data_IF_007840581435
#
_entry.id   IF_007840581435
#
_cell.length_a   1.000
_cell.length_b   1.000
_cell.length_c   1.000
_cell.angle_alpha   90.00
_cell.angle_beta   90.00
_cell.angle_gamma   90.00
#
_symmetry.space_group_name_H-M   'P 1'
#
loop_
_entity.id
_entity.type
_entity.pdbx_description
1 polymer ?
#
# COMPACT_ATOMS: atom_id res chain seq x y z
N UNK A 1 42.96 34.35 12.86
CA UNK A 1 41.86 32.92 13.23
C UNK A 1 40.79 33.42 12.44
N UNK A 2 40.28 33.45 11.19
CA UNK A 2 38.88 33.73 10.59
C UNK A 2 38.03 32.81 11.25
N UNK A 3 37.32 32.87 12.25
CA UNK A 3 35.97 31.54 12.59
C UNK A 3 34.73 31.74 11.65
N UNK A 4 35.49 29.88 10.65
CA UNK A 4 35.21 29.25 9.82
C UNK A 4 33.92 29.30 10.59
N UNK A 5 32.52 30.37 10.27
CA UNK A 5 31.04 30.38 10.31
C UNK A 5 30.80 28.81 9.61
N UNK A 6 30.31 27.78 10.46
CA UNK A 6 29.75 26.52 10.70
C UNK A 6 28.58 27.08 9.06
N UNK A 7 28.85 26.95 7.83
CA UNK A 7 27.19 27.29 7.28
C UNK A 7 26.86 26.24 7.93
N UNK A 8 25.89 26.57 8.21
CA UNK A 8 24.08 25.74 9.26
C UNK A 8 23.81 25.39 7.85
N UNK A 9 23.29 24.71 7.48
CA UNK A 9 22.60 24.11 6.16
C UNK A 9 21.34 24.61 5.90
N UNK A 10 20.97 25.86 5.57
CA UNK A 10 20.07 26.45 5.57
C UNK A 10 18.92 25.52 4.79
N UNK A 11 17.67 24.96 5.14
CA UNK A 11 16.73 24.21 4.84
C UNK A 11 16.06 25.64 3.39
N UNK A 12 15.59 25.13 2.57
CA UNK A 12 15.24 26.31 1.61
C UNK A 12 13.60 26.05 1.28
N UNK A 13 13.27 28.06 1.27
CA UNK A 13 11.82 27.62 1.10
C UNK A 13 11.22 27.11 -0.29
N UNK A 14 10.19 26.68 -0.44
CA UNK A 14 9.40 26.33 -1.40
C UNK A 14 9.88 27.34 -2.91
N UNK A 15 9.65 28.22 -2.49
CA UNK A 15 10.17 29.84 -3.90
C UNK A 15 11.79 29.49 -4.20
N UNK A 16 12.56 28.54 -3.47
CA UNK A 16 14.01 28.86 -3.77
C UNK A 16 14.33 26.99 -4.55
N UNK A 17 13.19 26.51 -4.39
CA UNK A 17 13.34 24.95 -4.93
C UNK A 17 12.73 24.47 -6.18
N UNK A 18 13.14 24.24 -7.53
CA UNK A 18 12.33 23.74 -8.65
C UNK A 18 11.13 23.45 -8.27
N UNK A 19 10.11 23.78 -9.15
CA UNK A 19 8.42 23.37 -9.32
C UNK A 19 8.52 21.55 -8.74
N UNK A 20 9.37 21.03 -9.27
CA UNK A 20 9.02 19.28 -9.13
C UNK A 20 9.75 18.88 -8.04
N UNK A 21 10.33 19.15 -7.30
CA UNK A 21 10.46 19.70 -5.75
C UNK A 21 9.89 20.10 -4.76
N UNK A 22 8.96 21.00 -5.32
CA UNK A 22 7.43 21.27 -4.35
C UNK A 22 6.36 20.62 -3.44
N UNK A 23 6.08 20.17 -2.77
CA UNK A 23 5.02 19.55 -2.24
C UNK A 23 3.92 20.53 -2.02
N UNK A 24 2.26 20.43 -2.36
CA UNK A 24 0.96 21.21 -1.91
C UNK A 24 1.11 21.47 -0.83
N UNK A 25 0.57 22.73 -0.21
CA UNK A 25 0.83 23.43 1.23
C UNK A 25 2.22 23.14 1.97
N UNK A 26 3.22 22.95 1.61
CA UNK A 26 4.29 22.75 2.19
C UNK A 26 5.47 23.79 1.84
N UNK A 27 5.59 24.85 2.59
CA UNK A 27 6.31 25.83 2.46
C UNK A 27 7.71 25.97 3.10
N UNK A 28 8.46 25.56 3.75
CA UNK A 28 10.15 25.24 4.55
C UNK A 28 9.98 23.86 4.39
N UNK A 29 11.38 24.08 4.95
CA UNK A 29 12.24 22.65 4.95
C UNK A 29 12.54 21.93 4.05
N UNK A 30 13.00 22.32 2.85
CA UNK A 30 13.21 22.00 1.35
C UNK A 30 14.85 21.28 2.10
N UNK A 31 15.43 20.42 1.38
CA UNK A 31 16.58 19.92 1.19
C UNK A 31 16.93 20.09 -0.41
N UNK A 32 18.41 20.79 -0.36
CA UNK A 32 18.79 21.70 -1.58
C UNK A 32 18.81 20.15 -2.73
N UNK A 33 18.59 20.56 -3.85
CA UNK A 33 18.75 19.88 -4.99
C UNK A 33 19.67 19.65 -5.01
N UNK A 34 20.47 17.91 -5.71
CA UNK A 34 22.00 18.13 -5.97
C UNK A 34 23.06 17.70 -4.90
N UNK A 35 22.10 17.15 -3.54
CA UNK A 35 22.62 17.04 -2.96
C UNK A 35 23.31 15.79 -2.63
N UNK A 36 25.15 15.76 -2.55
CA UNK A 36 25.38 14.39 -2.08
C UNK A 36 24.87 13.49 -1.18
N UNK A 37 25.47 12.15 -1.66
CA UNK A 37 24.58 10.98 -0.50
C UNK A 37 25.00 11.21 1.12
N UNK A 38 26.28 11.69 1.25
CA UNK A 38 26.50 11.85 2.20
C UNK A 38 25.74 12.93 3.02
N UNK A 39 25.69 13.83 2.26
CA UNK A 39 24.71 14.85 2.75
C UNK A 39 22.85 14.42 3.26
N UNK A 40 22.59 13.76 2.20
CA UNK A 40 21.31 12.90 2.25
C UNK A 40 21.28 12.06 3.32
N UNK A 41 22.56 11.69 3.91
CA UNK A 41 22.67 10.53 5.14
C UNK A 41 22.41 11.44 6.58
N UNK A 42 23.27 12.49 6.27
CA UNK A 42 23.12 13.48 7.59
C UNK A 42 21.83 14.16 7.65
N UNK A 43 21.28 14.43 6.72
CA UNK A 43 19.64 15.35 6.83
C UNK A 43 18.88 14.22 7.68
N UNK A 44 18.88 13.24 7.39
CA UNK A 44 17.73 11.95 8.46
C UNK A 44 18.21 12.29 9.70
N UNK A 45 19.24 13.07 10.28
CA UNK A 45 19.47 12.99 11.40
C UNK A 45 19.18 14.44 11.86
N UNK A 46 18.54 14.98 11.00
CA UNK A 46 18.32 16.85 11.44
C UNK A 46 17.25 16.84 11.34
N UNK A 47 16.16 17.08 12.36
CA UNK A 47 14.69 17.57 12.58
C UNK A 47 14.35 18.39 11.52
N UNK A 48 15.01 19.59 11.13
CA UNK A 48 14.59 21.00 10.47
C UNK A 48 13.95 20.51 8.90
N UNK A 49 14.20 19.14 8.38
CA UNK A 49 13.65 19.19 7.11
C UNK A 49 12.22 18.17 7.15
N UNK A 50 11.67 18.78 5.78
CA UNK A 50 10.00 18.30 5.26
C UNK A 50 10.09 16.45 5.10
N UNK A 51 11.33 15.79 5.00
CA UNK A 51 11.37 14.49 4.93
C UNK A 51 11.94 13.81 6.17
N UNK A 52 12.79 14.45 7.02
CA UNK A 52 13.24 13.27 7.73
C UNK A 52 12.53 12.25 8.82
N UNK A 53 11.07 12.86 9.02
CA UNK A 53 9.73 12.06 9.70
C UNK A 53 9.25 11.15 8.96
N UNK A 54 9.18 11.74 7.54
CA UNK A 54 8.74 10.55 6.62
C UNK A 54 9.68 9.45 6.13
N UNK A 55 10.99 9.71 6.31
CA UNK A 55 12.26 8.62 6.13
C UNK A 55 12.32 8.01 7.59
N UNK A 56 11.83 8.66 9.11
CA UNK A 56 11.68 7.53 9.96
C UNK A 56 10.80 6.83 9.97
N UNK A 57 9.73 7.35 10.42
CA UNK A 57 8.24 6.31 10.13
C UNK A 57 7.86 5.64 9.29
N UNK A 58 8.96 5.37 7.73
CA UNK A 58 8.81 3.60 7.48
C UNK A 58 9.97 3.15 8.15
N UNK A 59 11.53 3.34 8.13
CA UNK A 59 12.28 3.17 8.14
C UNK A 59 12.59 2.13 9.73
N UNK A 60 11.98 2.64 10.97
CA UNK A 60 11.73 2.13 12.21
C UNK A 60 11.08 1.02 11.83
N UNK A 61 9.72 0.65 11.56
CA UNK A 61 9.25 0.00 11.25
C UNK A 61 9.30 -1.50 10.06
N UNK A 62 10.45 -1.12 9.45
CA UNK A 62 11.60 -1.85 8.25
C UNK A 62 12.31 -1.64 9.11
N UNK A 63 13.23 -1.59 10.19
CA UNK A 63 13.47 -2.76 11.02
C UNK A 63 12.95 -4.09 12.17
N UNK A 64 11.97 -3.66 12.30
CA UNK A 64 10.74 -4.80 12.89
C UNK A 64 11.04 -5.25 11.80
N UNK A 65 10.21 -5.29 10.72
CA UNK A 65 9.84 -6.40 9.99
C UNK A 65 11.27 -6.89 9.65
N UNK A 66 12.27 -6.44 9.32
CA UNK A 66 13.49 -7.05 9.08
C UNK A 66 13.43 -8.51 10.02
N UNK A 67 13.95 -7.91 11.16
CA UNK A 67 14.41 -8.53 12.35
C UNK A 67 12.81 -10.05 12.35
N UNK A 68 11.42 -9.34 12.42
CA UNK A 68 11.13 -10.83 12.23
C UNK A 68 11.10 -11.92 10.91
N UNK A 69 11.86 -11.46 9.89
CA UNK A 69 11.92 -11.93 8.45
C UNK A 69 13.01 -12.72 9.07
N UNK A 70 14.02 -12.16 9.21
CA UNK A 70 15.43 -12.92 9.16
C UNK A 70 15.03 -14.03 10.84
N UNK A 71 14.17 -13.92 11.90
CA UNK A 71 13.85 -14.78 12.72
C UNK A 71 13.00 -15.85 11.97
N UNK A 72 12.38 -15.71 11.58
CA UNK A 72 11.46 -17.10 10.04
C UNK A 72 12.54 -17.90 9.19
N UNK A 73 13.33 -16.91 8.76
CA UNK A 73 14.45 -17.58 7.68
C UNK A 73 15.88 -18.20 8.60
N UNK A 74 15.99 -18.48 9.69
CA UNK A 74 16.85 -18.45 10.31
C UNK A 74 16.33 -19.69 11.15
N UNK A 75 15.05 -20.12 11.13
CA UNK A 75 14.45 -21.43 11.76
C UNK A 75 14.29 -22.37 10.41
N UNK A 76 15.05 -23.33 10.83
CA UNK A 76 15.04 -24.50 9.49
C UNK A 76 13.27 -25.15 9.61
N UNK A 77 12.87 -25.25 10.71
CA UNK A 77 11.85 -26.02 10.31
C UNK A 77 10.54 -24.71 10.07
N UNK A 78 11.02 -23.94 10.12
CA UNK A 78 9.55 -22.83 8.81
C UNK A 78 9.88 -23.11 7.66
N UNK A 79 11.80 -22.96 7.80
CA UNK A 79 11.72 -22.89 6.05
C UNK A 79 11.31 -24.20 5.69
N UNK A 80 11.37 -25.56 6.02
CA UNK A 80 10.46 -26.85 5.50
C UNK A 80 9.21 -26.77 5.44
N UNK A 81 8.91 -25.87 6.28
CA UNK A 81 7.03 -25.94 6.11
C UNK A 81 6.78 -25.06 5.31
N UNK A 82 5.85 -26.02 4.38
CA UNK A 82 5.18 -25.09 2.82
C UNK A 82 3.86 -24.32 3.43
N UNK A 83 3.43 -24.50 4.79
CA UNK A 83 2.32 -23.74 4.76
C UNK A 83 2.98 -22.11 5.47
N UNK A 84 3.96 -22.67 5.67
CA UNK A 84 4.77 -20.82 6.42
C UNK A 84 5.54 -20.26 4.74
N UNK A 85 5.39 -20.68 3.34
CA UNK A 85 5.75 -20.07 2.25
C UNK A 85 5.14 -18.84 2.29
N UNK A 86 4.12 -18.53 2.21
CA UNK A 86 3.33 -17.72 1.84
C UNK A 86 3.76 -16.19 2.96
N UNK A 87 3.77 -16.66 4.26
CA UNK A 87 3.96 -15.83 5.41
C UNK A 87 5.23 -15.24 5.02
N UNK A 88 6.22 -15.97 4.72
CA UNK A 88 7.93 -15.63 4.30
C UNK A 88 7.71 -14.83 2.76
N UNK A 89 6.99 -14.95 2.07
CA UNK A 89 6.75 -14.41 1.08
C UNK A 89 6.24 -12.47 1.61
N UNK A 90 4.82 -12.88 2.21
CA UNK A 90 4.37 -11.73 2.91
C UNK A 90 5.29 -11.07 3.54
N UNK A 91 6.35 -11.16 4.64
CA UNK A 91 7.28 -11.16 5.70
C UNK A 91 8.48 -10.15 4.51
N UNK A 92 8.88 -10.99 3.84
CA UNK A 92 9.79 -9.94 2.71
C UNK A 92 9.22 -8.91 1.74
N UNK A 93 8.20 -8.89 1.25
CA UNK A 93 7.63 -7.83 0.51
C UNK A 93 7.29 -6.53 1.50
N UNK A 94 7.03 -6.95 3.11
CA UNK A 94 6.50 -5.69 3.72
C UNK A 94 7.62 -5.05 3.99
N UNK A 95 8.70 -5.60 4.57
CA UNK A 95 10.29 -5.19 4.55
C UNK A 95 10.76 -4.01 3.73
N UNK A 96 10.50 -4.68 2.38
CA UNK A 96 11.38 -4.29 1.18
C UNK A 96 10.34 -3.28 1.16
N UNK A 97 8.98 -3.15 1.16
CA UNK A 97 8.06 -1.91 0.63
C UNK A 97 8.76 -1.14 1.86
N UNK A 98 9.02 -0.99 3.16
CA UNK A 98 8.80 0.39 3.84
C UNK A 98 10.64 0.39 3.44
N UNK A 99 11.20 -0.58 3.51
CA UNK A 99 12.72 -0.46 3.11
C UNK A 99 13.02 0.83 1.77
N UNK A 100 12.28 0.24 0.60
CA UNK A 100 12.26 1.47 -0.36
C UNK A 100 11.91 2.85 -0.37
N UNK A 101 10.89 3.15 0.19
CA UNK A 101 9.74 4.29 0.74
C UNK A 101 10.90 4.77 1.71
N UNK A 102 11.61 4.34 3.03
CA UNK A 102 12.31 5.32 2.93
C UNK A 102 13.51 5.40 2.42
N UNK A 103 14.09 4.97 1.62
CA UNK A 103 15.29 5.27 0.68
C UNK A 103 14.77 6.06 0.01
N UNK A 104 13.47 6.44 -0.43
CA UNK A 104 12.92 7.54 -1.54
C UNK A 104 12.84 8.82 -0.51
N UNK A 105 12.55 8.87 0.32
CA UNK A 105 12.61 9.81 1.25
C UNK A 105 13.71 10.34 1.53
N UNK A 106 14.78 9.48 2.01
CA UNK A 106 16.07 10.00 2.01
C UNK A 106 16.75 10.39 0.89
N UNK A 107 16.34 9.81 -0.16
CA UNK A 107 17.68 10.08 -1.85
C UNK A 107 17.11 11.51 -2.50
N UNK A 108 15.73 11.54 -2.04
CA UNK A 108 14.85 12.47 -2.89
C UNK A 108 15.66 14.33 -3.41
N UNK A 109 16.40 14.09 -2.92
CA UNK A 109 17.20 15.71 -2.83
C UNK A 109 18.95 15.70 -3.67
N UNK A 110 18.87 13.71 -4.10
CA UNK A 110 20.50 13.91 -4.90
C UNK A 110 20.23 14.61 -6.44
N UNK A 111 19.56 14.38 -7.10
CA UNK A 111 19.14 14.61 -8.58
C UNK A 111 17.66 14.66 -8.76
N UNK A 112 17.01 15.07 -9.87
CA UNK A 112 16.12 14.65 -10.63
C UNK A 112 15.66 13.48 -11.04
N UNK A 113 16.40 13.66 -11.56
CA UNK A 113 16.74 11.60 -12.01
C UNK A 113 16.61 10.83 -10.90
N UNK A 114 17.53 11.00 -9.79
CA UNK A 114 17.32 9.90 -8.54
C UNK A 114 16.27 10.30 -7.68
N UNK A 115 15.41 11.58 -7.82
CA UNK A 115 14.63 11.83 -7.14
C UNK A 115 12.87 10.72 -7.75
N UNK A 116 13.35 10.93 -9.23
CA UNK A 116 12.16 10.02 -9.80
C UNK A 116 12.55 8.58 -10.00
N UNK A 117 13.43 7.78 -9.93
CA UNK A 117 13.76 6.43 -9.56
C UNK A 117 13.67 6.05 -8.45
N UNK A 118 14.13 6.99 -7.30
CA UNK A 118 13.27 6.82 -5.77
C UNK A 118 12.12 6.16 -6.03
N UNK A 119 10.99 7.31 -5.98
CA UNK A 119 9.82 7.30 -6.02
C UNK A 119 8.87 6.07 -6.86
N UNK A 120 9.70 5.97 -8.05
CA UNK A 120 9.47 4.92 -9.01
C UNK A 120 9.34 3.42 -8.12
N UNK A 121 10.84 2.76 -7.66
CA UNK A 121 11.34 2.02 -6.57
C UNK A 121 9.92 1.94 -5.59
N UNK A 122 9.40 3.08 -4.93
CA UNK A 122 8.54 3.03 -4.12
C UNK A 122 7.26 2.76 -4.28
N UNK A 123 7.19 3.20 -5.52
CA UNK A 123 5.46 2.56 -6.20
C UNK A 123 5.25 0.94 -6.51
N UNK A 124 6.47 0.28 -7.09
CA UNK A 124 6.66 -0.67 -7.52
C UNK A 124 7.03 -1.43 -6.05
N UNK A 125 7.08 -0.92 -4.89
CA UNK A 125 7.21 -1.76 -3.92
C UNK A 125 6.51 -1.89 -3.04
N UNK A 126 5.39 -1.13 -3.20
CA UNK A 126 3.99 -1.14 -2.66
C UNK A 126 2.91 -2.00 -3.11
N UNK A 127 3.26 -2.29 -4.65
CA UNK A 127 2.45 -3.19 -5.60
C UNK A 127 3.03 -4.94 -5.22
N UNK A 128 4.73 -4.56 -5.07
CA UNK A 128 5.23 -5.67 -4.56
C UNK A 128 4.41 -6.35 -3.27
N UNK A 129 4.19 -5.09 -2.28
CA UNK A 129 3.56 -5.71 -1.00
C UNK A 129 2.38 -5.95 -1.41
N UNK A 130 1.85 -5.27 -1.77
CA UNK A 130 0.07 -6.17 -2.17
C UNK A 130 0.08 -7.45 -2.73
N UNK A 131 0.78 -8.15 -3.75
CA UNK A 131 1.22 -9.26 -4.31
C UNK A 131 1.48 -10.74 -3.03
N UNK A 132 2.27 -10.10 -1.90
CA UNK A 132 2.70 -10.58 -1.33
C UNK A 132 1.16 -11.12 -0.15
N UNK A 133 0.69 -9.65 -0.01
CA UNK A 133 -0.80 -10.08 0.26
C UNK A 133 -1.88 -10.79 -0.17
N UNK A 134 -1.67 -10.51 -1.75
CA UNK A 134 -2.86 -11.60 -2.23
C UNK A 134 -2.36 -13.14 -2.32
N UNK A 135 -1.24 -13.34 -2.03
CA UNK A 135 -0.51 -14.63 -2.13
C UNK A 135 -1.10 -15.66 -0.37
N UNK A 136 -0.88 -14.50 0.51
CA UNK A 136 -0.81 -15.03 1.97
C UNK A 136 -2.64 -15.22 1.74
N UNK A 137 -3.41 -14.15 1.51
CA UNK A 137 -4.66 -14.72 1.74
C UNK A 137 -5.54 -15.58 0.43
N UNK A 138 -5.03 -15.58 -0.13
CA UNK A 138 -5.48 -16.92 -0.83
C UNK A 138 -4.79 -18.15 -0.12
N UNK A 139 -3.82 -18.38 0.11
CA UNK A 139 -3.67 -19.39 1.32
C UNK A 139 -4.33 -19.84 2.41
N UNK A 140 -4.37 -18.38 3.06
CA UNK A 140 -5.08 -18.46 4.90
C UNK A 140 -6.08 -18.13 4.97
N UNK A 141 -6.50 -17.07 4.38
CA UNK A 141 -7.93 -16.55 4.54
C UNK A 141 -9.30 -17.45 3.55
N UNK A 142 -8.52 -18.18 2.51
CA UNK A 142 -9.85 -19.08 1.32
C UNK A 142 -9.83 -20.55 2.18
N UNK A 143 -8.65 -20.61 2.65
CA UNK A 143 -8.64 -21.99 2.85
C UNK A 143 -9.38 -22.71 4.26
N UNK A 144 -10.26 -21.43 4.90
CA UNK A 144 -11.07 -21.60 5.86
C UNK A 144 -12.74 -21.67 5.24
N UNK A 145 -12.48 -21.36 4.07
CA UNK A 145 -13.66 -21.50 3.18
C UNK A 145 -13.89 -22.95 2.36
N UNK A 146 -14.38 -24.11 3.36
CA UNK A 146 -14.40 -25.14 2.14
C UNK A 146 -15.76 -25.40 0.93
N UNK A 147 -15.32 -24.60 0.01
CA UNK A 147 -16.32 -25.13 -1.01
C UNK A 147 -15.07 -25.89 -2.27
N UNK A 148 -15.83 -26.65 -2.55
CA UNK A 148 -14.80 -27.07 -3.45
C UNK A 148 -15.02 -26.72 -5.53
N UNK A 149 -16.29 -25.65 -5.31
CA UNK A 149 -16.41 -25.05 -6.73
C UNK A 149 -16.17 -23.42 -6.43
N UNK A 150 -15.31 -23.26 -5.41
CA UNK A 150 -14.70 -21.82 -5.44
C UNK A 150 -13.51 -21.98 -5.32
N UNK A 151 -12.48 -23.21 -5.53
CA UNK A 151 -11.40 -23.36 -5.51
C UNK A 151 -10.99 -23.33 -7.13
N UNK A 152 -12.03 -23.46 -8.06
CA UNK A 152 -11.64 -23.06 -9.38
C UNK A 152 -11.29 -21.64 -9.77
N UNK A 153 -12.23 -21.00 -9.12
CA UNK A 153 -12.18 -19.20 -9.12
C UNK A 153 -11.23 -18.75 -8.78
N UNK A 154 -10.50 -19.23 -8.00
CA UNK A 154 -9.24 -18.16 -7.15
C UNK A 154 -7.71 -19.05 -7.20
N UNK A 155 -7.89 -20.28 -8.25
CA UNK A 155 -7.03 -20.47 -9.16
C UNK A 155 -6.10 -19.61 -10.05
N UNK A 156 -7.20 -18.99 -10.44
CA UNK A 156 -7.07 -17.50 -11.68
C UNK A 156 -6.55 -16.51 -10.87
N UNK A 157 -7.24 -16.15 -9.24
CA UNK A 157 -7.07 -15.14 -8.61
C UNK A 157 -5.75 -14.10 -8.45
N UNK A 158 -4.57 -14.68 -8.28
CA UNK A 158 -3.32 -14.36 -8.36
C UNK A 158 -2.84 -13.84 -9.82
N UNK A 159 -3.26 -14.57 -10.65
CA UNK A 159 -2.49 -14.15 -11.71
C UNK A 159 -3.26 -12.61 -12.09
N UNK A 160 -4.92 -12.35 -12.01
CA UNK A 160 -5.77 -11.29 -12.13
C UNK A 160 -4.93 -10.41 -11.08
N UNK A 161 -4.28 -10.57 -10.03
CA UNK A 161 -3.88 -9.55 -9.23
C UNK A 161 -2.38 -9.28 -9.80
N UNK A 162 -1.71 -9.94 -10.45
CA UNK A 162 -0.34 -9.85 -11.14
C UNK A 162 -0.72 -8.60 -12.30
N UNK A 163 -1.79 -9.24 -12.89
CA UNK A 163 -2.45 -7.91 -14.05
C UNK A 163 -2.69 -6.59 -13.66
N UNK A 164 -3.42 -6.56 -12.36
CA UNK A 164 -3.71 -5.22 -11.71
C UNK A 164 -2.39 -4.37 -11.47
N UNK A 165 -1.50 -4.97 -10.69
CA UNK A 165 -0.92 -4.69 -10.04
C UNK A 165 0.35 -3.98 -11.19
N UNK A 166 0.43 -4.80 -12.29
CA UNK A 166 1.18 -4.08 -13.24
C UNK A 166 0.72 -3.23 -13.85
N UNK A 167 -0.62 -3.05 -14.05
CA UNK A 167 -1.30 -1.47 -14.69
C UNK A 167 -1.64 -0.77 -13.66
N UNK A 168 -1.53 -1.11 -12.51
CA UNK A 168 -1.60 -0.14 -11.41
C UNK A 168 0.39 1.06 -11.07
N UNK A 169 1.24 -0.22 -11.48
CA UNK A 169 2.08 0.47 -11.62
C UNK A 169 2.65 1.27 -12.88
N UNK A 170 2.18 0.83 -13.53
CA UNK A 170 2.13 2.06 -14.78
C UNK A 170 1.59 3.30 -14.65
N UNK A 171 0.34 2.90 -13.94
CA UNK A 171 -0.41 4.29 -13.55
C UNK A 171 0.19 5.34 -12.79
N UNK A 172 0.49 4.48 -11.97
CA UNK A 172 1.65 5.22 -10.58
C UNK A 172 2.72 6.03 -10.85
N UNK A 173 3.70 4.95 -11.30
CA UNK A 173 4.74 5.48 -12.51
C UNK A 173 4.78 6.78 -13.57
N UNK A 174 3.51 6.67 -14.43
CA UNK A 174 2.91 7.40 -14.89
C UNK A 174 2.46 9.27 -14.37
N UNK A 175 2.04 9.01 -13.07
CA UNK A 175 1.61 9.84 -12.76
C UNK A 175 3.19 11.08 -11.84
N UNK A 176 3.91 10.61 -12.13
CA UNK A 176 5.13 11.76 -12.32
C UNK A 176 5.58 11.96 -13.00
N UNK A 177 4.98 12.21 -13.65
CA UNK A 177 5.23 12.96 -16.11
C UNK A 177 3.96 13.99 -15.38
N UNK A 178 3.36 13.72 -14.95
CA UNK A 178 1.68 14.45 -14.65
C UNK A 178 2.29 15.66 -14.38
N UNK A 179 2.08 16.92 -15.09
CA UNK A 179 2.27 18.39 -14.62
C UNK A 179 1.66 18.72 -13.76
N UNK A 180 0.43 18.78 -13.82
CA UNK A 180 -0.76 18.94 -12.89
C UNK A 180 -1.14 18.89 -11.65
N UNK A 181 -0.69 18.99 -10.89
CA UNK A 181 -0.94 18.57 -9.40
C UNK A 181 -1.72 17.29 -9.17
N UNK A 182 -3.38 18.19 -9.40
CA UNK A 182 -4.60 17.52 -8.68
C UNK A 182 -4.97 16.26 -9.54
N UNK A 183 -4.62 16.27 -10.90
CA UNK A 183 -4.51 15.05 -11.88
C UNK A 183 -3.25 13.66 -11.63
N UNK A 184 -2.38 14.25 -11.34
CA UNK A 184 -0.97 13.72 -10.58
C UNK A 184 -1.26 13.02 -9.59
N UNK A 185 -2.28 13.46 -8.55
CA UNK A 185 -2.52 12.74 -6.84
C UNK A 185 -3.42 12.27 -7.27
N UNK A 186 -4.77 12.83 -8.04
CA UNK A 186 -5.95 11.36 -8.30
C UNK A 186 -5.61 10.32 -9.34
N UNK A 187 -4.57 10.21 -10.15
CA UNK A 187 -4.33 9.31 -11.08
C UNK A 187 -3.61 8.12 -9.98
N UNK A 188 -2.72 8.60 -9.01
CA UNK A 188 -2.01 7.90 -8.05
C UNK A 188 -2.58 7.21 -7.15
N UNK A 189 -3.44 8.17 -6.64
CA UNK A 189 -4.66 7.72 -5.27
C UNK A 189 -5.32 6.49 -6.29
N UNK A 190 -6.11 6.71 -7.44
CA UNK A 190 -6.79 5.79 -8.31
C UNK A 190 -6.10 4.44 -8.40
N UNK A 191 -4.93 4.09 -8.63
CA UNK A 191 -3.95 3.60 -9.22
C UNK A 191 -3.42 2.18 -7.92
N UNK A 192 -3.31 2.92 -6.47
CA UNK A 192 -3.42 2.32 -5.33
C UNK A 192 -4.39 1.77 -4.33
N UNK A 193 -5.67 2.48 -4.90
CA UNK A 193 -7.11 2.06 -4.22
C UNK A 193 -7.59 0.82 -5.31
N UNK A 194 -7.33 1.22 -6.58
CA UNK A 194 -7.62 0.12 -7.58
C UNK A 194 -7.07 -1.00 -7.26
N UNK A 195 -5.81 -1.39 -7.07
CA UNK A 195 -5.02 -2.47 -6.94
C UNK A 195 -5.63 -3.04 -5.17
N UNK A 196 -5.75 -1.95 -4.28
CA UNK A 196 -5.87 -2.79 -2.94
C UNK A 196 -7.68 -3.69 -2.89
N UNK A 197 -8.27 -2.60 -3.91
CA UNK A 197 -9.68 -3.57 -3.76
C UNK A 197 -9.31 -5.18 -4.25
N UNK A 198 -8.80 -5.35 -5.30
CA UNK A 198 -8.73 -6.65 -5.60
C UNK A 198 -7.38 -7.26 -5.26
N UNK A 199 -6.52 -7.15 -4.38
CA UNK A 199 -6.03 -7.83 -3.34
C UNK A 199 -6.64 -8.26 -2.52
N UNK A 200 -7.74 -7.24 -2.11
CA UNK A 200 -8.74 -7.37 -0.68
C UNK A 200 -9.56 -8.66 -1.31
N UNK A 201 -10.17 -8.89 -2.41
CA UNK A 201 -11.08 -9.54 -2.81
C UNK A 201 -11.55 -11.40 -1.88
N UNK A 202 -10.73 -11.62 -1.70
CA UNK A 202 -10.69 -13.28 -0.74
C UNK A 202 -11.05 -12.33 0.73
N UNK A 203 -11.11 -11.49 1.67
CA UNK A 203 -11.32 -10.75 2.49
C UNK A 203 -12.98 -10.44 2.20
N UNK A 204 -13.20 -9.71 1.42
CA UNK A 204 -14.57 -9.40 0.59
C UNK A 204 -15.40 -10.97 0.59
N UNK A 205 -14.92 -11.66 0.11
CA UNK A 205 -15.73 -12.92 -0.45
C UNK A 205 -15.77 -13.53 0.89
N UNK A 206 -14.84 -13.49 2.07
CA UNK A 206 -15.17 -14.29 3.37
C UNK A 206 -16.21 -13.30 3.92
N UNK A 207 -16.05 -12.30 4.06
CA UNK A 207 -16.95 -11.64 4.41
C UNK A 207 -18.87 -11.82 3.62
N UNK A 208 -18.91 -11.80 2.60
CA UNK A 208 -19.91 -11.80 1.76
C UNK A 208 -20.64 -13.81 2.63
N UNK A 209 -19.65 -14.68 2.39
CA UNK A 209 -19.72 -15.93 2.17
C UNK A 209 -20.37 -16.43 3.60
N UNK A 210 -19.76 -15.41 4.63
CA UNK A 210 -20.44 -15.56 5.99
C UNK A 210 -21.43 -14.97 6.35
N UNK A 211 -21.51 -13.47 5.93
CA UNK A 211 -22.24 -13.34 6.79
C UNK A 211 -23.22 -12.49 5.93
N UNK A 212 -23.41 -13.06 4.86
CA UNK A 212 -24.48 -12.62 3.65
C UNK A 212 -25.61 -12.85 4.29
N UNK A 213 -25.85 -14.36 4.65
CA UNK A 213 -27.43 -15.03 5.02
C UNK A 213 -27.98 -13.83 6.16
N UNK A 214 -26.90 -13.26 6.97
CA UNK A 214 -27.21 -12.29 8.20
C UNK A 214 -27.68 -10.98 7.70
N UNK A 215 -27.07 -10.59 6.64
CA UNK A 215 -27.01 -9.06 6.21
C UNK A 215 -28.37 -8.80 5.20
N UNK A 216 -28.52 -10.10 4.60
CA UNK A 216 -30.00 -10.40 3.39
C UNK A 216 -31.47 -10.18 4.29
N UNK A 217 -31.05 -10.73 5.52
CA UNK A 217 -32.11 -11.26 6.16
C UNK A 217 -32.53 -9.69 6.84
N UNK A 218 -31.16 -9.12 7.45
CA UNK A 218 -31.82 -7.72 8.39
C UNK A 218 -31.24 -6.25 7.14
N UNK A 219 -31.21 -6.62 5.89
CA UNK A 219 -31.26 -4.88 5.33
C UNK A 219 -32.17 -4.27 5.40
N UNK A 220 -33.49 -4.99 6.00
CA UNK A 220 -34.09 -3.42 6.95
C UNK A 220 -33.67 -3.11 7.98
N UNK A 221 -33.04 -3.94 8.57
CA UNK A 221 -32.62 -3.55 9.68
C UNK A 221 -30.90 -2.55 10.11
N UNK A 222 -30.45 -2.92 8.85
CA UNK A 222 -28.90 -2.21 8.57
C UNK A 222 -29.71 -0.86 8.32
N UNK A 223 -30.23 0.02 8.16
CA UNK A 223 -30.31 1.30 7.50
C UNK A 223 -30.72 1.96 9.43
N UNK A 224 -31.18 0.89 10.67
CA UNK A 224 -31.75 1.07 11.72
C UNK A 224 -30.21 0.93 12.42
N UNK A 225 -29.52 0.31 12.38
CA UNK A 225 -27.62 0.48 12.74
C UNK A 225 -27.03 1.40 12.71
N UNK A 226 -26.95 2.22 11.34
CA UNK A 226 -26.72 3.41 11.24
C UNK A 226 -26.76 4.43 12.86
N UNK A 227 -27.84 4.69 12.76
CA UNK A 227 -28.30 5.45 14.27
C UNK A 227 -28.31 5.16 15.75
N UNK A 228 -27.96 4.05 15.69
CA UNK A 228 -27.36 3.23 17.01
C UNK A 228 -26.40 3.05 17.53
N UNK A 229 -25.26 3.67 18.33
CA UNK A 229 -24.18 3.28 18.59
C UNK A 229 -24.48 1.80 19.66
N UNK A 230 -23.10 1.12 19.75
CA UNK A 230 -22.69 0.49 20.79
C UNK A 230 -22.84 -0.85 21.60
N UNK A 231 -24.19 -1.33 20.85
CA UNK A 231 -24.68 -2.14 22.20
C UNK A 231 -24.92 -4.02 21.30
N UNK A 232 -24.95 -4.06 20.04
CA UNK A 232 -25.08 -5.14 19.39
C UNK A 232 -24.16 -5.70 19.15
N UNK A 233 -22.80 -5.64 19.38
CA UNK A 233 -21.49 -6.50 19.07
C UNK A 233 -21.18 -7.12 20.63
N UNK A 234 -22.13 -6.64 21.67
CA UNK A 234 -21.70 -7.43 23.23
C UNK A 234 -22.78 -8.08 23.31
N UNK A 235 -23.92 -8.04 22.74
CA UNK A 235 -25.33 -8.94 22.22
C UNK A 235 -25.03 -10.12 21.48
N UNK A 236 -24.21 -10.46 20.76
CA UNK A 236 -23.21 -11.65 19.83
C UNK A 236 -22.26 -12.13 20.83
N UNK A 237 -21.81 -11.72 21.67
CA UNK A 237 -20.77 -12.39 22.79
C UNK A 237 -21.81 -13.16 23.87
N UNK A 238 -22.79 -12.79 23.86
CA UNK A 238 -23.52 -13.37 25.00
C UNK A 238 -24.58 -15.15 24.65
N UNK A 239 -24.77 -15.23 23.22
CA UNK A 239 -25.66 -16.29 22.77
C UNK A 239 -25.03 -17.69 22.58
N UNK A 240 -23.83 -17.92 22.62
CA UNK A 240 -23.39 -18.80 22.05
C UNK A 240 -22.31 -19.53 23.67
N UNK A 241 -22.85 -20.20 24.05
CA UNK A 241 -22.20 -20.88 25.45
C UNK A 241 -22.57 -22.29 26.17
N UNK A 242 -21.99 -23.00 24.61
CA UNK A 242 -21.68 -24.14 24.81
C UNK A 242 -21.34 -24.85 23.64
N UNK A 243 -20.08 -25.20 23.94
CA UNK A 243 -19.30 -26.44 23.11
C UNK A 243 -17.95 -26.01 22.74
N UNK A 244 -16.83 -27.37 22.32
CA UNK A 244 -15.51 -27.22 22.00
C UNK A 244 -15.01 -26.38 20.86
N UNK A 245 -16.54 -25.93 20.00
CA UNK A 245 -16.34 -24.93 19.31
C UNK A 245 -15.82 -23.63 19.69
N UNK A 246 -15.50 -23.07 20.94
CA UNK A 246 -15.61 -21.91 21.20
C UNK A 246 -14.08 -21.62 20.74
N UNK A 247 -12.73 -21.94 20.29
CA UNK A 247 -11.86 -21.99 20.14
C UNK A 247 -11.59 -21.98 18.75
N UNK A 248 -12.23 -22.45 17.69
CA UNK A 248 -12.54 -22.21 16.26
C UNK A 248 -13.13 -20.57 16.12
N UNK A 249 -14.51 -20.12 17.28
CA UNK A 249 -15.34 -19.77 16.94
C UNK A 249 -14.42 -17.71 16.95
N UNK A 250 -13.87 -18.18 18.33
CA UNK A 250 -12.84 -16.97 18.82
C UNK A 250 -11.55 -16.47 18.33
N UNK A 251 -10.70 -17.55 17.20
CA UNK A 251 -9.39 -17.25 16.53
C UNK A 251 -10.76 -16.97 15.08
N UNK A 252 -11.80 -17.10 14.61
CA UNK A 252 -12.48 -16.55 13.67
C UNK A 252 -12.87 -15.06 13.90
N UNK A 253 -13.25 -15.11 14.70
CA UNK A 253 -13.53 -13.24 15.76
C UNK A 253 -12.40 -12.20 15.40
N UNK A 254 -11.56 -13.22 16.19
CA UNK A 254 -10.15 -12.52 16.17
C UNK A 254 -9.48 -12.05 14.37
N UNK A 255 -9.68 -12.63 13.71
CA UNK A 255 -8.98 -12.11 12.48
C UNK A 255 -9.85 -11.29 11.96
N UNK A 256 -11.32 -11.34 11.63
CA UNK A 256 -12.42 -10.88 11.19
C UNK A 256 -12.06 -8.85 11.53
N UNK A 257 -12.02 -9.54 12.97
CA UNK A 257 -12.02 -7.81 13.49
C UNK A 257 -10.46 -7.05 13.45
N UNK A 258 -9.54 -8.33 13.04
CA UNK A 258 -8.58 -7.36 12.56
C UNK A 258 -8.62 -6.78 11.05
N UNK A 259 -9.19 -7.44 10.20
CA UNK A 259 -9.49 -7.11 8.89
C UNK A 259 -10.90 -6.30 8.60
N UNK A 260 -10.97 -6.06 9.75
CA UNK A 260 -12.05 -4.75 10.12
C UNK A 260 -10.97 -3.78 9.89
N UNK A 261 -10.06 -3.90 11.35
CA UNK A 261 -9.22 -2.60 11.32
C UNK A 261 -8.63 -1.89 10.27
N UNK A 262 -8.14 -3.28 9.56
CA UNK A 262 -6.58 -3.24 8.69
C UNK A 262 -8.04 -1.95 7.35
N UNK A 263 -8.94 -2.18 7.33
CA UNK A 263 -10.03 -2.02 6.65
C UNK A 263 -10.15 0.22 6.62
N UNK A 264 -10.08 0.11 8.17
CA UNK A 264 -10.89 1.29 8.42
C UNK A 264 -8.80 2.15 8.30
N UNK A 265 -8.34 1.53 8.64
CA UNK A 265 -7.12 2.23 8.39
C UNK A 265 -6.16 2.43 7.06
N UNK A 266 -6.94 1.64 6.19
CA UNK A 266 -6.63 1.57 4.44
C UNK A 266 -7.42 3.40 3.77
N UNK A 267 -8.65 3.05 4.36
CA UNK A 267 -9.24 4.35 4.02
C UNK A 267 -9.19 5.71 5.17
N UNK A 268 -8.70 5.82 6.07
CA UNK A 268 -7.91 6.75 6.91
C UNK A 268 -6.70 7.26 5.71
N UNK A 269 -5.57 6.33 5.52
CA UNK A 269 -4.65 6.50 4.25
C UNK A 269 -4.87 7.29 3.25
N UNK A 270 -6.23 6.85 2.79
CA UNK A 270 -6.72 7.08 1.29
C UNK A 270 -7.46 8.64 1.51
N UNK A 271 -8.11 8.64 2.50
CA UNK A 271 -8.60 10.05 2.42
C UNK A 271 -7.50 10.67 3.41
N UNK A 272 -6.95 10.81 4.10
CA UNK A 272 -5.68 12.14 4.54
C UNK A 272 -4.84 12.44 3.87
N UNK A 273 -4.42 11.44 2.83
CA UNK A 273 -3.57 11.41 1.70
C UNK A 273 -4.52 12.56 0.80
N UNK A 274 -4.93 11.92 0.02
CA UNK A 274 -6.43 12.69 -1.27
C UNK A 274 -6.08 13.96 -0.58
N UNK A 275 -6.62 14.37 0.36
CA UNK A 275 -7.44 15.57 0.63
C UNK A 275 -6.20 16.36 1.85
N UNK A 276 -5.11 16.06 1.47
CA UNK A 276 -3.65 17.08 2.29
C UNK A 276 -3.85 17.35 3.61
N UNK A 277 -4.70 16.89 4.11
CA UNK A 277 -5.36 17.30 5.58
C UNK A 277 -4.67 16.76 6.65
N UNK A 278 -3.51 17.79 7.80
CA UNK A 278 -4.39 18.93 7.24
C UNK A 278 -3.34 20.05 7.79
N UNK A 279 -2.39 19.83 6.53
CA UNK A 279 -1.71 20.63 5.91
C UNK A 279 -2.43 21.96 4.87
N UNK A 280 -3.61 21.45 4.51
CA UNK A 280 -4.47 21.97 3.63
C UNK A 280 -5.01 23.15 4.21
N UNK A 281 -5.53 22.86 5.32
CA UNK A 281 -6.78 24.14 5.86
C UNK A 281 -5.22 24.87 6.69
N UNK A 282 -4.39 24.50 7.12
CA UNK A 282 -3.06 25.62 7.64
C UNK A 282 -1.67 25.07 6.98
N UNK A 283 -1.76 26.03 5.75
CA UNK A 283 -0.37 25.96 5.18
C UNK A 283 0.85 26.23 5.75
N UNK A 284 2.10 25.65 5.71
CA UNK A 284 3.24 25.66 6.46
C UNK A 284 3.52 25.71 7.98
N UNK A 285 2.11 25.19 8.44
CA UNK A 285 2.21 24.87 9.69
C UNK A 285 2.73 23.52 9.89
N UNK A 286 2.62 22.43 9.15
CA UNK A 286 2.89 21.28 9.13
C UNK A 286 4.34 21.09 8.10
N UNK A 287 4.79 21.70 7.92
CA UNK A 287 6.02 21.95 6.64
C UNK A 287 7.50 20.50 7.46
N UNK A 288 7.48 20.72 8.61
CA UNK A 288 7.94 19.50 9.15
C UNK A 288 7.25 18.13 9.80
N UNK A 289 6.25 18.84 10.79
CA UNK A 289 5.62 17.51 11.45
C UNK A 289 4.18 17.78 11.20
N UNK A 290 3.41 16.33 10.97
CA UNK A 290 2.02 16.22 10.96
C UNK A 290 1.57 16.67 9.71
N UNK A 291 2.21 16.37 8.42
CA UNK A 291 1.83 16.59 7.05
C UNK A 291 1.27 15.07 7.01
N UNK A 292 0.27 15.29 6.03
CA UNK A 292 -0.58 14.52 5.53
C UNK A 292 0.29 13.03 5.27
N UNK A 293 1.50 13.44 4.47
CA UNK A 293 1.86 12.24 3.91
C UNK A 293 2.28 11.39 5.11
N UNK A 294 3.50 11.99 6.60
CA UNK A 294 3.40 11.57 7.56
C UNK A 294 2.08 10.43 8.16
N UNK A 295 1.49 11.10 8.35
CA UNK A 295 -0.04 10.37 8.88
C UNK A 295 -0.30 9.20 7.99
N UNK A 296 -0.39 9.74 7.07
CA UNK A 296 -0.50 8.29 5.63
C UNK A 296 0.35 7.16 6.29
N UNK A 297 1.82 7.40 6.33
CA UNK A 297 2.76 6.27 6.57
C UNK A 297 2.56 5.76 7.71
N UNK A 298 1.99 6.24 9.14
CA UNK A 298 1.32 6.11 10.11
C UNK A 298 0.37 5.14 10.17
N UNK A 299 -1.18 5.33 9.31
CA UNK A 299 -2.05 5.13 8.85
C UNK A 299 -1.66 3.33 8.42
N UNK A 300 -0.96 3.99 7.52
CA UNK A 300 -0.57 2.35 6.34
C UNK A 300 0.44 1.36 7.58
N UNK A 301 0.97 1.83 8.58
CA UNK A 301 1.79 0.72 9.20
C UNK A 301 0.65 0.12 10.06
N UNK A 302 -0.11 1.04 10.34
CA UNK A 302 -1.29 0.45 11.29
C UNK A 302 -2.20 -0.82 10.45
N UNK A 303 -2.48 -0.09 9.57
CA UNK A 303 -3.08 -1.28 7.67
C UNK A 303 -2.43 -2.29 8.30
N UNK A 304 -1.17 -2.35 8.10
CA UNK A 304 -0.36 -3.47 7.63
C UNK A 304 0.01 -4.07 8.57
N UNK A 305 0.06 -3.71 10.45
CA UNK A 305 0.28 -4.09 11.47
C UNK A 305 -1.34 -5.56 11.42
N UNK A 306 -2.00 -4.37 11.51
CA UNK A 306 -3.72 -5.52 11.03
C UNK A 306 -3.62 -6.57 10.26
N UNK A 307 -3.32 -6.38 9.00
CA UNK A 307 -3.39 -7.45 8.38
C UNK A 307 -2.32 -8.65 8.93
N UNK A 308 -0.96 -8.26 9.38
CA UNK A 308 -0.30 -9.29 9.83
C UNK A 308 -0.58 -9.95 10.99
N UNK A 309 -1.50 -9.59 11.70
CA UNK A 309 -2.42 -9.73 12.74
C UNK A 309 -3.09 -11.33 12.33
N UNK A 310 -4.04 -10.11 11.47
CA UNK A 310 -5.27 -11.57 10.90
C UNK A 310 -4.65 -12.58 10.35
N UNK A 311 -3.59 -12.31 9.56
CA UNK A 311 -3.14 -13.35 8.51
C UNK A 311 -2.48 -14.30 9.63
N UNK A 312 -1.91 -14.07 10.98
CA UNK A 312 -1.44 -15.30 11.79
C UNK A 312 -2.50 -15.76 12.55
N UNK A 313 -3.82 -15.21 12.64
CA UNK A 313 -4.79 -16.00 13.49
C UNK A 313 -5.27 -17.12 12.09
N UNK A 314 -5.71 -16.62 10.91
CA UNK A 314 -6.36 -17.21 9.95
C UNK A 314 -5.10 -18.65 9.52
N UNK A 315 -3.64 -18.40 9.27
CA UNK A 315 -2.73 -19.16 9.95
C UNK A 315 -2.71 -20.59 10.95
N UNK A 316 -3.02 -20.23 11.67
CA UNK A 316 -3.34 -20.42 13.12
C UNK A 316 -4.31 -22.11 13.04
N UNK A 317 -5.85 -21.35 13.05
CA UNK A 317 -6.68 -21.80 12.61
C UNK A 317 -6.50 -22.94 11.43
N UNK A 318 -6.03 -22.47 10.41
CA UNK A 318 -5.60 -23.78 9.43
C UNK A 318 -4.96 -24.85 9.47
N UNK A 319 -3.57 -24.55 10.77
CA UNK A 319 -3.09 -25.27 10.92
C UNK A 319 -3.26 -26.59 12.00
N UNK A 320 -5.22 -25.94 13.01
CA UNK A 320 -5.45 -26.65 13.79
C UNK A 320 -6.60 -27.77 12.75
N UNK A 321 -7.26 -26.66 11.85
CA UNK A 321 -8.32 -27.84 10.86
C UNK A 321 -7.29 -29.22 10.32
N UNK A 322 -6.40 -28.65 9.61
CA UNK A 322 -5.42 -29.82 9.39
C UNK A 322 -5.15 -30.73 9.88
N UNK A 323 -4.39 -30.16 11.44
CA UNK A 323 -4.19 -31.55 11.84
C UNK A 323 -5.94 -32.85 12.63
N UNK A 324 -6.56 -31.37 12.84
CA UNK A 324 -7.92 -32.49 13.24
C UNK A 324 -8.25 -33.30 12.23
N UNK A 325 -8.37 -32.78 10.85
CA UNK A 325 -8.50 -33.32 9.48
C UNK A 325 -7.33 -34.52 9.49
N UNK A 326 -5.89 -34.70 9.46
CA UNK A 326 -5.17 -35.78 9.26
C UNK A 326 -5.36 -37.09 10.55
N UNK A 327 -5.82 -36.19 11.80
CA UNK A 327 -6.27 -37.35 12.42
C UNK A 327 -7.49 -38.11 12.27
N UNK A 328 -8.52 -37.61 12.10
CA UNK A 328 -9.54 -37.83 11.23
C UNK A 328 -9.17 -39.00 9.72
N UNK A 329 -8.49 -38.66 8.67
CA UNK A 329 -8.13 -39.20 7.90
C UNK A 329 -7.21 -40.51 8.23
N UNK A 330 -6.44 -40.71 9.03
CA UNK A 330 -5.90 -41.51 9.78
C UNK A 330 -6.77 -42.56 10.30
N UNK A 331 -8.08 -42.33 10.84
CA UNK A 331 -8.86 -43.14 11.34
C UNK A 331 -10.41 -43.69 10.00
N UNK A 332 -10.14 -42.76 9.45
CA UNK A 332 -11.02 -43.33 7.93
C UNK A 332 -10.06 -43.67 6.79
N UNK A 333 -9.77 -44.60 6.70
CA UNK A 333 -8.60 -45.22 5.14
C UNK A 333 -9.48 -44.45 4.07
N UNK A 334 -8.67 -43.14 3.77
CA UNK A 334 -8.21 -42.83 1.92
C UNK A 334 -9.04 -41.99 1.57
N UNK A 335 -8.82 -40.69 1.42
CA UNK A 335 -8.95 -39.91 0.97
C UNK A 335 -7.76 -39.11 1.04
N UNK A 336 -7.19 -38.59 -0.52
CA UNK A 336 -6.25 -38.47 -1.06
C UNK A 336 -5.96 -36.85 -1.14
N UNK A 337 -5.05 -36.24 -0.08
CA UNK A 337 -4.64 -34.92 -0.34
C UNK A 337 -3.78 -34.13 -1.29
N UNK A 338 -4.29 -34.81 -2.74
CA UNK A 338 -3.37 -34.44 -3.82
C UNK A 338 -3.85 -32.82 -4.39
N UNK A 339 -4.95 -32.04 -4.01
CA UNK A 339 -4.81 -30.87 -4.93
C UNK A 339 -3.84 -29.93 -3.70
N UNK A 340 -3.38 -30.32 -2.95
CA UNK A 340 -2.17 -29.46 -2.47
C UNK A 340 -1.09 -29.21 -2.93
N UNK A 341 -0.57 -30.65 -3.55
CA UNK A 341 0.83 -31.03 -3.93
C UNK A 341 1.62 -30.72 -5.17
N UNK A 342 0.65 -29.48 -5.83
CA UNK A 342 1.08 -29.00 -7.07
C UNK A 342 1.89 -27.39 -6.78
N UNK A 343 1.60 -26.79 -5.69
CA UNK A 343 2.04 -25.76 -5.32
C UNK A 343 3.51 -25.29 -5.13
N UNK A 344 3.89 -26.79 -5.09
CA UNK A 344 5.34 -26.36 -4.42
C UNK A 344 6.63 -25.45 -5.37
N UNK A 345 6.11 -25.21 -6.51
CA UNK A 345 7.13 -24.25 -7.05
C UNK A 345 6.38 -23.01 -7.49
N UNK A 346 4.69 -22.63 -7.10
CA UNK A 346 4.53 -21.33 -7.81
C UNK A 346 4.11 -20.54 -7.23
N UNK A 347 4.26 -19.99 -5.65
CA UNK A 347 4.14 -18.75 -5.76
C UNK A 347 5.81 -17.76 -5.49
N UNK A 348 6.61 -18.91 -5.14
CA UNK A 348 7.77 -17.72 -5.63
C UNK A 348 7.89 -17.70 -6.45
N UNK A 349 8.13 -18.73 -7.69
CA UNK A 349 7.97 -18.37 -9.29
C UNK A 349 6.78 -17.15 -9.70
N UNK A 350 5.65 -17.34 -9.12
CA UNK A 350 4.81 -15.80 -8.98
C UNK A 350 5.77 -14.30 -8.61
N UNK A 351 6.19 -14.63 -7.32
CA UNK A 351 6.77 -13.27 -6.77
C UNK A 351 8.05 -13.00 -7.38
N UNK A 352 8.80 -14.05 -8.64
CA UNK A 352 9.91 -13.76 -9.07
C UNK A 352 8.99 -13.23 -10.52
N UNK A 353 8.10 -13.69 -11.05
CA UNK A 353 7.91 -13.46 -11.92
C UNK A 353 6.92 -11.67 -11.81
N UNK A 354 6.41 -11.35 -10.92
CA UNK A 354 6.13 -10.18 -10.27
C UNK A 354 7.48 -9.22 -10.47
N UNK A 355 8.26 -9.55 -9.82
CA UNK A 355 9.65 -8.82 -9.88
C UNK A 355 10.21 -8.33 -11.45
N UNK A 356 10.18 -9.51 -12.03
CA UNK A 356 10.94 -9.30 -13.05
C UNK A 356 9.73 -8.55 -13.67
N UNK A 357 8.72 -8.11 -13.80
CA UNK A 357 7.73 -7.72 -14.76
C UNK A 357 8.27 -5.76 -14.14
N UNK A 358 7.97 -5.86 -12.71
CA UNK A 358 8.58 -4.66 -12.25
C UNK A 358 9.98 -3.99 -12.56
N UNK A 359 10.99 -4.64 -13.21
CA UNK A 359 11.62 -4.64 -13.50
C UNK A 359 12.13 -4.03 -14.88
N UNK A 360 12.00 -4.46 -15.49
CA UNK A 360 10.93 -4.17 -17.16
C UNK A 360 10.75 -2.52 -16.86
N UNK A 361 9.85 -2.23 -16.04
CA UNK A 361 8.48 -1.18 -15.82
C UNK A 361 10.08 -0.32 -15.34
N UNK A 362 10.40 -0.40 -14.49
CA UNK A 362 11.92 0.42 -13.66
C UNK A 362 12.37 0.72 -14.71
N UNK A 363 12.87 -0.26 -15.77
CA UNK A 363 13.98 0.04 -16.98
C UNK A 363 12.92 1.42 -17.66
N UNK A 364 11.85 1.05 -18.19
CA UNK A 364 11.21 1.93 -18.94
C UNK A 364 10.71 3.11 -18.38
N UNK A 365 10.37 3.96 -16.87
CA UNK A 365 10.54 5.13 -16.68
C UNK A 365 11.72 5.43 -16.40
N UNK A 366 13.22 4.78 -16.09
CA UNK A 366 14.43 5.45 -16.01
C UNK A 366 14.69 6.31 -17.17
N UNK A 367 14.42 5.28 -18.49
CA UNK A 367 14.72 6.05 -19.47
C UNK A 367 14.06 7.21 -19.74
N UNK A 368 12.35 6.99 -19.53
CA UNK A 368 11.45 8.37 -19.57
C UNK A 368 11.88 9.02 -19.02
N UNK A 369 12.69 9.00 -17.31
CA UNK A 369 12.59 9.98 -16.61
C UNK A 369 14.28 10.53 -17.22
N UNK A 370 15.14 10.40 -17.78
CA UNK A 370 16.22 10.95 -18.29
C UNK A 370 15.98 11.65 -19.47
N UNK A 371 15.23 11.27 -20.03
CA UNK A 371 14.82 11.85 -21.66
C UNK A 371 13.37 12.90 -20.87
N UNK A 372 13.04 13.32 -19.54
CA UNK A 372 11.87 13.72 -19.52
C UNK A 372 13.02 15.49 -19.01
N UNK A 373 12.20 16.32 -19.57
CA UNK A 373 12.65 17.52 -19.65
C UNK A 373 11.14 18.66 -19.61
N UNK A 374 10.90 19.04 -17.97
CA UNK A 374 9.71 19.81 -17.66
C UNK A 374 9.68 20.89 -18.23
N UNK A 375 10.71 21.68 -18.82
CA UNK A 375 10.26 23.05 -19.14
C UNK A 375 9.95 22.90 -20.67
N UNK A 376 10.30 22.04 -21.54
CA UNK A 376 9.84 22.13 -22.96
C UNK A 376 8.60 21.98 -23.08
N UNK A 377 8.12 20.78 -21.96
CA UNK A 377 6.72 20.36 -21.49
C UNK A 377 5.60 21.51 -21.05
N UNK A 378 6.30 22.31 -20.11
CA UNK A 378 5.67 23.22 -19.51
C UNK A 378 5.54 24.47 -20.52
N UNK A 379 5.65 24.83 -21.35
CA UNK A 379 6.00 25.97 -22.52
C UNK A 379 5.04 25.44 -23.74
N UNK A 380 5.07 24.29 -23.81
CA UNK A 380 4.14 23.86 -25.00
C UNK A 380 2.95 22.96 -24.09
N UNK A 381 2.47 23.40 -23.11
CA UNK A 381 1.14 24.10 -22.63
C UNK A 381 0.38 24.96 -22.53
N UNK A 382 1.49 25.91 -22.39
CA UNK A 382 1.34 27.33 -22.09
C UNK A 382 0.87 27.94 -23.65
N UNK A 383 1.25 27.41 -24.67
CA UNK A 383 1.57 27.48 -25.77
C UNK A 383 -0.08 27.43 -26.11
N UNK A 384 -0.71 25.75 -25.94
CA UNK A 384 -2.29 24.85 -26.01
C UNK A 384 -2.97 25.56 -25.30
N UNK A 385 -2.51 26.09 -24.08
CA UNK A 385 -3.40 27.18 -23.41
C UNK A 385 -4.10 28.62 -23.91
N UNK A 386 -2.69 29.38 -24.25
CA UNK A 386 -2.75 30.86 -25.08
C UNK A 386 -3.45 30.26 -25.97
N UNK A 387 -3.44 29.20 -27.19
CA UNK A 387 -4.23 29.05 -28.32
C UNK A 387 -5.67 29.05 -28.18
N UNK A 388 -6.28 27.73 -27.30
CA UNK A 388 -7.30 27.16 -26.52
C UNK A 388 -8.05 29.16 -26.03
N UNK A 389 -7.28 29.71 -25.35
CA UNK A 389 -8.17 31.12 -24.44
C UNK A 389 -8.25 31.98 -26.21
N UNK A 390 -7.48 31.98 -27.12
CA UNK A 390 -7.92 33.03 -28.34
C UNK A 390 -8.76 32.43 -29.43
N UNK A 391 -8.78 30.99 -29.36
CA UNK A 391 -10.29 30.75 -30.05
C UNK A 391 -11.50 30.84 -28.95
N UNK A 392 -11.55 30.48 -27.77
CA UNK A 392 -12.43 31.37 -27.05
C UNK A 392 -12.64 32.47 -27.42
N UNK A 393 -11.89 33.25 -27.21
CA UNK A 393 -11.58 34.75 -27.36
C UNK A 393 -12.36 35.03 -29.03
N UNK A 394 -12.53 34.22 -29.90
CA UNK A 394 -12.51 34.44 -31.03
C UNK A 394 -14.10 34.45 -31.42
N UNK A 395 -14.95 33.13 -30.81
CA UNK A 395 -15.58 32.49 -30.73
C UNK A 395 -16.49 33.66 -30.37
N UNK A 396 -15.97 34.35 -29.02
CA UNK A 396 -16.74 35.01 -28.63
C UNK A 396 -17.23 36.08 -28.80
N UNK A 397 -16.14 36.90 -29.36
CA UNK A 397 -16.61 38.03 -30.34
C UNK A 397 -16.98 37.74 -31.72
N UNK A 398 -17.46 36.91 -32.11
CA UNK A 398 -18.17 36.54 -33.64
C UNK A 398 -19.77 35.73 -33.02
N UNK A 399 -20.04 35.84 -31.13
CA UNK A 399 -21.64 36.22 -30.91
C UNK A 399 -21.76 37.64 -30.78
N UNK A 400 -20.50 38.39 -30.03
CA UNK A 400 -20.92 39.68 -29.81
C UNK A 400 -21.17 40.58 -31.23
N UNK A 401 -20.44 40.37 -32.47
CA UNK A 401 -20.81 40.75 -33.69
C UNK A 401 -22.20 40.87 -34.27
N UNK A 402 -23.01 39.76 -33.83
CA UNK A 402 -24.31 39.32 -34.47
C UNK A 402 -25.37 39.90 -33.67
N UNK A 403 -25.34 40.68 -33.07
CA UNK A 403 -26.47 41.61 -32.00
C UNK A 403 -25.59 42.74 -32.54
#
# INVERSE_FOLDING_TARGET
MEKLSKKKYSYLNHKQVPCEFQELFIYTGYRSPNSSFRSCLKSIFCLDNNETINFWTHFIPFLVALVSFLKHILNESFLNDRLAHPLLIYLFTIFFYLFMSSLAHMLNCMSPIARHVCFILDYLSISTYGMGCAIAYKTYTLSTIKSIQIDKLFDYYILLVLIVSSLSNIMSCSSRFVILPFKRNMLRAFSFIFQYIFVNLPILYRYIYFYHPFIFKNISFMFSFLSSSEITVVHMMSHDTNNNNNNNFNFKIGSDLFYLGQLIAALASAILYIFHVPERFWPGRFDIIGQSHQIFHLTSFVCSWCQFMALKYDMRQLVEMINEHSIIDKMSFGYSIVPLFNFKISNFMIMGLCLVVNFFILIYYYFKAVNFNPWINLNKQQDKNKISNKSKKRLINKFIKKE
#
